data_IF_685702168930
#
_entry.id   IF_685702168930
#
_cell.length_a   1.000
_cell.length_b   1.000
_cell.length_c   1.000
_cell.angle_alpha   90.00
_cell.angle_beta   90.00
_cell.angle_gamma   90.00
#
_symmetry.space_group_name_H-M   'P 1'
#
loop_
_entity.id
_entity.type
_entity.pdbx_description
1 polymer ?
#
# COMPACT_ATOMS: atom_id res chain seq x y z
N UNK A 1 -1.27 0.59 21.44
CA UNK A 1 -0.34 0.39 20.44
C UNK A 1 -0.02 0.62 19.33
N UNK A 2 -1.14 -0.32 18.79
CA UNK A 2 -0.71 -0.72 17.19
C UNK A 2 -1.47 0.64 16.14
N UNK A 3 -1.83 1.47 16.65
CA UNK A 3 -2.41 2.98 16.12
C UNK A 3 -1.09 3.65 15.90
N UNK A 4 -0.55 4.00 16.95
CA UNK A 4 1.11 4.58 17.00
C UNK A 4 2.17 3.64 16.49
N UNK A 5 2.21 2.90 16.18
CA UNK A 5 3.09 1.39 15.43
C UNK A 5 2.56 1.92 13.51
N UNK A 6 1.16 2.05 13.51
CA UNK A 6 0.58 2.25 12.00
C UNK A 6 1.04 3.46 11.71
N UNK A 7 1.25 4.46 12.31
CA UNK A 7 1.77 5.66 11.79
C UNK A 7 2.69 6.26 11.53
N UNK A 8 4.15 5.63 12.58
CA UNK A 8 4.96 5.79 12.44
C UNK A 8 5.45 4.76 11.16
N UNK A 9 4.91 3.44 10.78
CA UNK A 9 5.51 2.70 9.31
C UNK A 9 4.96 3.73 8.50
N UNK A 10 3.74 4.08 8.22
CA UNK A 10 3.22 5.15 7.06
C UNK A 10 4.25 6.29 6.74
N UNK A 11 4.61 6.94 8.31
CA UNK A 11 5.47 8.09 7.76
C UNK A 11 6.79 7.79 7.53
N UNK A 12 7.30 6.38 7.75
CA UNK A 12 8.37 6.20 7.33
C UNK A 12 8.76 6.02 5.71
N UNK A 13 7.38 5.01 5.50
CA UNK A 13 7.29 4.53 4.04
C UNK A 13 7.30 5.74 3.35
N UNK A 14 6.75 6.98 3.61
CA UNK A 14 6.41 7.81 2.89
C UNK A 14 7.87 9.15 2.94
N UNK A 15 8.45 8.59 3.87
CA UNK A 15 9.96 9.47 3.91
C UNK A 15 11.06 8.56 2.93
N UNK A 16 10.56 6.82 2.85
CA UNK A 16 11.68 6.50 2.23
C UNK A 16 11.14 6.78 0.75
N UNK A 17 9.66 7.06 0.33
CA UNK A 17 9.61 7.00 -1.46
C UNK A 17 9.78 8.51 -1.74
N UNK A 18 9.97 9.37 -0.70
CA UNK A 18 10.14 10.61 -0.70
C UNK A 18 11.54 10.62 -1.40
N UNK A 19 12.85 9.99 -0.91
CA UNK A 19 14.21 9.47 -0.45
C UNK A 19 14.16 9.29 -2.02
N UNK A 20 13.25 8.39 -2.44
CA UNK A 20 13.72 7.05 -3.39
C UNK A 20 13.33 8.07 -4.58
N UNK A 21 12.41 8.47 -4.44
CA UNK A 21 11.62 9.28 -5.88
C UNK A 21 12.74 10.73 -5.74
N UNK A 22 13.57 11.26 -4.83
CA UNK A 22 14.52 12.59 -4.94
C UNK A 22 15.60 11.94 -5.54
N UNK A 23 15.85 10.98 -5.58
CA UNK A 23 17.27 10.56 -6.55
C UNK A 23 16.60 9.52 -7.67
N UNK A 24 15.80 10.03 -7.97
CA UNK A 24 15.39 9.77 -9.56
C UNK A 24 14.40 7.95 -9.64
N UNK A 25 14.36 7.42 -8.55
CA UNK A 25 13.44 5.97 -8.39
C UNK A 25 12.22 6.29 -7.99
N UNK A 26 11.19 5.56 -8.65
CA UNK A 26 9.86 5.24 -8.60
C UNK A 26 9.60 3.86 -7.98
N UNK A 27 9.10 4.34 -6.53
CA UNK A 27 9.04 2.71 -5.35
C UNK A 27 8.03 3.07 -5.06
N UNK A 28 6.98 2.30 -4.62
CA UNK A 28 5.63 2.24 -4.49
C UNK A 28 5.62 1.73 -3.09
N UNK A 29 6.53 2.54 -1.90
CA UNK A 29 6.60 1.99 -0.83
C UNK A 29 5.50 2.34 0.25
N UNK A 30 5.11 3.28 0.16
CA UNK A 30 3.97 3.47 1.01
C UNK A 30 2.65 2.93 0.52
N UNK A 31 2.15 2.79 -1.01
CA UNK A 31 1.33 1.57 -1.49
C UNK A 31 1.24 0.94 -0.82
N UNK A 32 3.01 0.08 -0.70
CA UNK A 32 3.04 -1.57 -0.28
C UNK A 32 2.93 -1.80 0.89
N UNK A 33 2.93 -0.38 2.12
CA UNK A 33 3.00 -0.39 3.56
C UNK A 33 1.30 -0.40 3.70
N UNK A 34 0.72 0.09 3.22
CA UNK A 34 -1.19 0.35 2.95
C UNK A 34 -1.49 -1.00 2.48
N UNK A 35 -1.02 -1.91 1.73
CA UNK A 35 -1.85 -2.93 1.56
C UNK A 35 -1.43 -4.04 2.70
N UNK A 36 -0.27 -4.05 3.10
CA UNK A 36 0.17 -5.02 4.57
C UNK A 36 -1.03 -4.88 5.51
N UNK A 37 -1.02 -3.26 5.51
CA UNK A 37 -2.39 -2.90 7.15
C UNK A 37 -2.89 -3.46 6.51
N UNK A 38 -3.94 -2.93 5.32
CA UNK A 38 -4.80 -3.97 4.71
C UNK A 38 -5.25 -5.23 5.10
N UNK A 39 -4.22 -6.27 4.62
CA UNK A 39 -4.36 -7.61 5.28
C UNK A 39 -4.60 -7.47 6.49
N UNK A 40 -3.72 -6.62 7.79
CA UNK A 40 -4.27 -6.78 8.85
C UNK A 40 -5.38 -6.62 9.80
N UNK A 41 -6.04 -5.52 9.32
CA UNK A 41 -6.96 -4.51 9.87
C UNK A 41 -8.28 -4.59 9.04
N UNK A 42 -9.36 -4.01 9.80
CA UNK A 42 -10.28 -3.33 8.93
C UNK A 42 -9.66 -2.48 8.28
N UNK A 43 -10.35 -2.12 6.97
CA UNK A 43 -9.78 -1.20 6.03
C UNK A 43 -10.52 0.44 6.31
N UNK A 44 -11.36 0.37 6.71
CA UNK A 44 -11.96 1.71 7.12
C UNK A 44 -11.70 2.73 7.76
N UNK A 45 -11.07 2.40 9.15
CA UNK A 45 -9.96 2.91 9.79
C UNK A 45 -8.91 3.45 9.57
N UNK A 46 -8.51 2.62 8.58
CA UNK A 46 -6.59 2.84 7.71
C UNK A 46 -6.70 4.09 6.85
N UNK A 47 -8.26 4.19 6.48
CA UNK A 47 -8.60 5.29 5.31
C UNK A 47 -7.74 6.52 5.73
N UNK A 48 -8.19 7.11 6.98
CA UNK A 48 -7.62 8.60 7.32
C UNK A 48 -6.04 8.53 7.71
N UNK A 49 -5.28 7.77 8.59
CA UNK A 49 -4.09 8.36 8.69
C UNK A 49 -3.31 7.61 6.78
N UNK A 50 -4.09 6.79 6.43
CA UNK A 50 -3.13 6.55 4.64
C UNK A 50 -3.36 7.48 4.40
N UNK A 51 -4.69 8.19 4.15
CA UNK A 51 -5.19 9.53 3.03
C UNK A 51 -4.09 10.69 3.96
N UNK A 52 -4.14 11.23 4.85
CA UNK A 52 -2.92 12.06 5.13
C UNK A 52 -1.69 11.69 4.86
N UNK A 53 -0.94 10.96 5.05
CA UNK A 53 -0.08 10.60 4.66
C UNK A 53 0.53 10.96 3.14
N UNK A 54 -0.22 10.04 2.58
CA UNK A 54 -0.82 9.93 1.09
C UNK A 54 -0.61 11.73 0.30
N UNK A 55 -1.44 12.23 0.96
CA UNK A 55 -1.78 13.74 0.72
C UNK A 55 -0.55 14.62 0.57
N UNK A 56 -0.01 14.09 2.02
CA UNK A 56 1.32 15.33 2.45
C UNK A 56 2.83 14.78 1.09
N UNK A 57 2.28 13.38 1.07
CA UNK A 57 3.34 12.90 -0.09
C UNK A 57 3.48 13.67 -1.27
N UNK A 58 1.63 13.57 -1.89
CA UNK A 58 1.99 14.05 -2.79
C UNK A 58 2.04 15.57 -3.19
N UNK A 59 1.59 16.28 -1.81
CA UNK A 59 2.26 17.78 -2.29
C UNK A 59 3.52 17.68 -1.63
N UNK A 60 4.17 17.28 -1.33
CA UNK A 60 5.66 17.07 -1.03
C UNK A 60 6.39 17.17 -2.96
N UNK A 61 5.85 16.29 -3.48
CA UNK A 61 6.20 16.07 -4.87
C UNK A 61 5.66 17.13 -5.97
N UNK A 62 4.99 17.93 -5.10
CA UNK A 62 4.46 19.39 -6.24
C UNK A 62 3.40 18.78 -6.73
N UNK A 63 2.79 17.50 -6.94
CA UNK A 63 2.02 16.82 -7.77
C UNK A 63 0.68 17.42 -7.89
N UNK A 64 -0.06 18.27 -9.46
CA UNK A 64 -1.38 18.47 -9.52
C UNK A 64 -2.47 17.40 -9.40
N UNK A 65 -1.93 16.18 -9.68
CA UNK A 65 -2.92 14.71 -9.65
C UNK A 65 -2.07 14.23 -8.48
N UNK A 66 -2.99 13.47 -7.14
CA UNK A 66 -3.09 13.17 -6.29
C UNK A 66 -3.15 11.70 -6.29
N UNK A 67 -1.83 10.59 -7.17
CA UNK A 67 -1.67 9.73 -6.96
C UNK A 67 -1.96 8.79 -6.11
N UNK A 68 -1.59 9.05 -4.77
CA UNK A 68 -1.55 8.11 -3.43
C UNK A 68 -2.88 8.27 -3.27
N UNK A 69 -3.95 8.95 -3.14
CA UNK A 69 -4.97 9.21 -2.93
C UNK A 69 -6.17 8.53 -3.98
N UNK A 70 -5.78 8.36 -4.75
CA UNK A 70 -6.46 7.68 -6.02
C UNK A 70 -6.17 6.22 -5.62
N UNK A 71 -5.18 5.66 -5.65
CA UNK A 71 -4.94 4.38 -5.96
C UNK A 71 -5.11 3.44 -4.31
N UNK A 72 -5.31 4.40 -3.51
CA UNK A 72 -5.31 4.09 -1.87
C UNK A 72 -6.80 2.87 -2.10
N UNK A 73 -7.69 3.63 -1.99
CA UNK A 73 -9.25 2.55 -1.94
C UNK A 73 -8.97 1.07 -2.53
N UNK A 74 -7.55 0.99 -4.11
CA UNK A 74 -7.55 -0.18 -5.03
C UNK A 74 -6.88 -1.02 -3.88
N UNK A 75 -5.81 -0.07 -3.20
CA UNK A 75 -4.39 -1.00 -2.79
C UNK A 75 -5.63 -1.59 -1.67
N UNK A 76 -5.91 -0.90 -0.01
CA UNK A 76 -6.55 -1.20 0.46
C UNK A 76 -7.32 -2.55 0.31
N UNK A 77 -8.38 -2.42 -0.96
CA UNK A 77 -9.48 -3.71 -1.31
C UNK A 77 -8.64 -4.52 -1.80
N UNK A 78 -7.71 -4.29 -2.82
CA UNK A 78 -6.59 -5.41 -2.73
C UNK A 78 -5.89 -6.64 -1.74
N UNK A 79 -5.88 -6.06 -0.75
CA UNK A 79 -5.30 -6.29 0.30
C UNK A 79 -6.18 -7.09 1.30
N UNK A 80 -7.61 -6.13 0.92
CA UNK A 80 -8.46 -7.34 1.96
C UNK A 80 -8.81 -8.46 1.08
N UNK A 81 -9.46 -8.39 -0.49
CA UNK A 81 -9.18 -9.82 -0.75
C UNK A 81 -8.43 -10.63 -1.14
N UNK A 82 -6.79 -10.24 -1.22
CA UNK A 82 -5.95 -11.33 -1.09
C UNK A 82 -6.22 -12.05 0.22
N UNK A 83 -6.02 -11.64 1.44
CA UNK A 83 -6.40 -12.46 2.64
C UNK A 83 -7.42 -13.46 2.53
N UNK A 84 -8.81 -12.70 1.14
CA UNK A 84 -9.70 -14.29 1.04
C UNK A 84 -8.95 -15.26 0.51
N UNK A 85 -7.94 -15.18 -0.47
CA UNK A 85 -7.54 -15.85 -1.63
C UNK A 85 -6.54 -16.41 -1.87
N UNK A 86 -5.70 -15.62 -1.12
CA UNK A 86 -4.05 -15.45 -1.26
C UNK A 86 -3.17 -16.50 -0.07
N UNK A 87 -2.55 -16.86 -0.30
CA UNK A 87 -1.07 -17.85 0.84
C UNK A 87 -0.44 -16.66 1.53
N UNK A 88 -0.44 -16.06 2.27
CA UNK A 88 0.67 -15.09 3.11
C UNK A 88 1.33 -15.35 3.91
N UNK A 89 1.85 -16.79 3.15
CA UNK A 89 3.49 -17.44 4.14
C UNK A 89 4.82 -17.04 3.47
N UNK A 90 4.64 -17.11 1.90
CA UNK A 90 5.43 -17.15 0.86
C UNK A 90 5.72 -16.18 0.17
N UNK A 91 7.10 -15.94 0.07
CA UNK A 91 7.36 -14.77 -0.20
C UNK A 91 7.38 -14.38 -1.56
N UNK A 92 7.87 -15.02 -2.59
CA UNK A 92 7.49 -15.72 -3.58
C UNK A 92 5.78 -15.60 -4.23
N UNK A 93 4.43 -15.80 -3.36
CA UNK A 93 3.74 -15.69 -3.80
C UNK A 93 2.97 -13.92 -3.45
N UNK A 94 3.70 -13.70 -2.09
CA UNK A 94 3.69 -12.28 -1.82
C UNK A 94 3.46 -10.88 -3.15
N UNK A 95 5.00 -11.95 -3.69
CA UNK A 95 5.49 -10.80 -5.31
C UNK A 95 4.56 -10.50 -6.09
N UNK A 96 3.34 -11.54 -6.16
CA UNK A 96 1.91 -11.37 -6.84
C UNK A 96 1.25 -9.92 -6.74
N UNK A 97 0.83 -9.77 -5.73
CA UNK A 97 0.26 -8.57 -5.05
C UNK A 97 0.97 -7.40 -4.79
N UNK A 98 2.27 -7.98 -4.71
CA UNK A 98 3.25 -6.73 -4.56
C UNK A 98 3.36 -6.02 -6.14
N UNK A 99 3.71 -7.21 -7.42
CA UNK A 99 3.53 -6.47 -8.66
C UNK A 99 2.38 -5.55 -9.15
N UNK A 100 0.91 -6.08 -8.32
CA UNK A 100 -0.42 -5.62 -8.83
C UNK A 100 -0.15 -4.10 -8.27
N UNK A 101 0.50 -3.74 -6.80
CA UNK A 101 0.32 -2.68 -5.69
C UNK A 101 1.39 -1.77 -6.92
N UNK A 102 2.70 -1.93 -7.33
CA UNK A 102 3.58 -1.65 -8.02
C UNK A 102 2.71 -0.73 -9.36
N UNK A 103 2.23 -2.04 -10.40
CA UNK A 103 1.12 -1.52 -11.59
C UNK A 103 0.42 -0.52 -11.26
N UNK A 104 -0.66 -0.45 -10.23
CA UNK A 104 -1.56 0.68 -10.00
C UNK A 104 -0.90 1.97 -9.48
N UNK A 105 0.33 1.65 -8.74
CA UNK A 105 1.08 3.13 -8.59
C UNK A 105 1.82 3.87 -10.19
N UNK A 106 1.71 3.19 -10.94
CA UNK A 106 2.52 3.63 -11.91
C UNK A 106 1.66 3.91 -12.93
N UNK A 107 0.66 3.32 -12.84
CA UNK A 107 -0.40 3.59 -13.75
C UNK A 107 -1.17 4.97 -13.58
N UNK A 108 -1.25 4.79 -11.84
CA UNK A 108 -1.88 6.33 -11.64
C UNK A 108 -1.21 7.79 -11.73
N UNK A 109 0.36 7.48 -11.88
CA UNK A 109 1.30 8.79 -11.98
C UNK A 109 1.24 8.98 -13.81
N UNK A 110 1.09 7.70 -14.43
CA UNK A 110 0.91 8.01 -15.63
C UNK A 110 -0.70 8.59 -15.96
N UNK A 111 -1.56 8.36 -15.73
CA UNK A 111 -2.82 8.61 -15.89
C UNK A 111 -2.80 10.18 -15.20
N UNK A 112 -2.39 10.21 -14.10
CA UNK A 112 -1.97 11.91 -13.91
C UNK A 112 -1.22 12.63 -15.19
N UNK A 113 -0.37 12.29 -15.29
CA UNK A 113 0.36 13.00 -16.30
C UNK A 113 -0.20 13.12 -17.63
N UNK A 114 -0.83 12.17 -18.47
CA UNK A 114 -1.72 12.07 -19.42
C UNK A 114 -2.86 13.65 -19.20
N UNK A 115 -3.51 13.51 -17.82
CA UNK A 115 -4.31 14.38 -17.22
C UNK A 115 -4.07 16.04 -17.84
N UNK A 116 -2.58 16.24 -17.17
CA UNK A 116 -2.19 17.26 -17.10
C UNK A 116 -1.59 17.53 -18.83
N UNK A 117 -1.82 17.03 -19.91
CA UNK A 117 -1.39 16.81 -21.32
C UNK A 117 -0.11 16.56 -21.40
N UNK A 118 0.58 16.06 -20.73
CA UNK A 118 2.19 15.81 -20.89
C UNK A 118 2.01 14.56 -21.81
N UNK A 119 2.63 14.59 -23.15
CA UNK A 119 2.86 14.21 -24.16
C UNK A 119 3.33 12.61 -24.00
N UNK A 120 2.87 11.64 -22.75
CA UNK A 120 3.68 10.69 -21.81
C UNK A 120 3.83 9.51 -22.96
N UNK A 121 2.54 9.89 -24.47
CA UNK A 121 3.04 8.50 -25.51
C UNK A 121 4.07 9.00 -26.57
N UNK A 122 4.87 9.78 -26.28
CA UNK A 122 5.99 10.26 -27.35
C UNK A 122 6.92 9.46 -27.02
N UNK A 123 7.03 8.57 -26.06
CA UNK A 123 7.94 7.82 -25.94
C UNK A 123 8.02 6.55 -25.30
N UNK A 124 7.07 5.78 -25.89
CA UNK A 124 6.42 4.69 -25.34
C UNK A 124 7.41 3.63 -24.32
N UNK A 125 8.73 3.83 -24.83
CA UNK A 125 9.60 2.62 -23.94
C UNK A 125 9.96 3.12 -22.93
N UNK A 126 9.94 4.70 -22.79
CA UNK A 126 10.07 5.72 -21.19
C UNK A 126 8.87 4.84 -20.66
N UNK A 127 7.94 5.08 -21.00
CA UNK A 127 6.56 4.61 -20.42
C UNK A 127 6.88 3.17 -19.65
N UNK A 128 6.55 2.37 -20.73
CA UNK A 128 7.01 0.73 -20.58
C UNK A 128 8.40 0.83 -19.01
N UNK A 129 9.25 1.55 -19.09
CA UNK A 129 10.08 0.98 -18.29
C UNK A 129 10.29 1.71 -17.00
N UNK A 130 9.71 2.59 -16.81
CA UNK A 130 8.84 3.30 -15.80
C UNK A 130 8.03 2.71 -14.88
N UNK A 131 6.56 1.56 -15.87
CA UNK A 131 5.62 0.74 -15.00
C UNK A 131 6.54 -0.20 -14.74
N UNK A 132 7.47 -1.20 -15.57
CA UNK A 132 7.88 -2.13 -15.46
C UNK A 132 8.84 -1.75 -14.02
N UNK A 133 9.47 -0.80 -13.72
CA UNK A 133 10.16 -0.30 -12.57
C UNK A 133 9.35 -0.62 -11.24
N UNK A 134 8.48 0.15 -11.55
CA UNK A 134 7.34 0.15 -10.48
C UNK A 134 6.98 -1.14 -10.17
N UNK A 135 6.78 -2.15 -11.15
CA UNK A 135 6.08 -3.18 -10.60
C UNK A 135 7.37 -4.35 -10.01
N UNK A 136 8.50 -4.02 -10.51
CA UNK A 136 9.95 -4.73 -9.99
C UNK A 136 9.65 -4.48 -8.54
N UNK A 137 9.87 -3.17 -8.33
CA UNK A 137 10.08 -3.00 -7.14
C UNK A 137 8.78 -2.78 -5.86
N UNK A 138 7.39 -3.34 -6.49
CA UNK A 138 6.29 -3.78 -5.93
C UNK A 138 6.71 -5.22 -5.19
N UNK A 139 6.97 -6.33 -6.52
CA UNK A 139 6.90 -7.59 -6.52
C UNK A 139 8.69 -7.76 -5.05
N UNK A 140 9.33 -7.07 -5.05
CA UNK A 140 10.61 -6.93 -3.78
C UNK A 140 10.19 -6.63 -2.50
N UNK A 141 9.43 -4.96 -2.77
CA UNK A 141 9.55 -4.46 -1.49
C UNK A 141 7.85 -5.14 -0.52
N UNK A 142 7.12 -5.36 -1.12
CA UNK A 142 6.14 -6.33 -0.51
C UNK A 142 6.50 -7.57 0.11
N UNK A 143 7.29 -8.83 -0.25
CA UNK A 143 7.95 -9.34 0.57
C UNK A 143 8.49 -9.13 1.74
N UNK A 144 9.56 -8.06 1.83
CA UNK A 144 10.49 -7.75 2.32
C UNK A 144 9.54 -7.04 3.50
N UNK A 145 8.74 -5.85 3.33
CA UNK A 145 7.91 -5.32 4.26
C UNK A 145 7.19 -6.42 4.76
N UNK A 146 6.31 -7.29 4.21
CA UNK A 146 6.05 -8.62 5.00
C UNK A 146 6.93 -9.34 6.62
N UNK A 147 8.42 -9.18 5.62
CA UNK A 147 9.47 -9.97 6.80
C UNK A 147 10.35 -8.86 7.64
N UNK A 148 9.63 -7.70 7.47
CA UNK A 148 10.65 -6.69 8.61
C UNK A 148 9.17 -6.06 9.77
N UNK A 149 8.31 -6.41 9.17
CA UNK A 149 6.92 -6.12 9.75
C UNK A 149 6.61 -6.65 10.79
N UNK A 150 6.26 -8.30 10.15
CA UNK A 150 6.17 -9.46 11.17
C UNK A 150 7.63 -9.59 11.74
N UNK A 151 8.60 -9.50 11.89
CA UNK A 151 10.14 -9.02 12.90
C UNK A 151 9.31 -8.26 13.74
N UNK A 152 9.24 -7.15 12.89
CA UNK A 152 9.15 -6.03 14.72
C UNK A 152 7.23 -6.23 14.98
N UNK A 153 6.48 -7.09 14.84
CA UNK A 153 5.28 -7.39 15.46
C UNK A 153 5.74 -8.48 16.44
N UNK A 154 6.45 -9.40 16.26
CA UNK A 154 6.85 -10.22 16.70
C UNK A 154 6.85 -9.94 18.27
N UNK A 155 8.13 -9.01 17.86
CA UNK A 155 8.83 -8.28 19.56
C UNK A 155 8.02 -7.36 19.77
N UNK A 156 6.90 -6.96 19.22
CA UNK A 156 6.28 -5.99 19.99
C UNK A 156 4.53 -6.53 20.39
N UNK A 157 4.58 -8.33 20.37
CA UNK A 157 3.71 -8.85 20.31
C UNK A 157 2.36 -8.34 19.83
N UNK A 158 2.64 -7.50 18.51
CA UNK A 158 1.50 -7.69 17.93
C UNK A 158 0.70 -8.93 16.63
N UNK A 159 0.01 -8.24 16.14
CA UNK A 159 -0.75 -9.37 15.32
C UNK A 159 0.63 -9.55 13.67
N UNK A 160 0.39 -10.33 13.47
CA UNK A 160 0.88 -10.84 12.19
C UNK A 160 0.45 -10.94 10.88
N UNK A 161 0.74 -10.54 9.80
CA UNK A 161 0.75 -10.62 8.35
C UNK A 161 0.78 -12.52 8.21
N UNK A 162 1.64 -13.15 8.40
CA UNK A 162 1.67 -14.45 8.22
C UNK A 162 0.52 -15.27 8.84
N UNK A 163 0.07 -14.85 10.12
CA UNK A 163 -1.05 -15.41 10.72
C UNK A 163 -2.33 -14.74 10.44
N UNK A 164 -2.79 -14.02 9.59
CA UNK A 164 -3.84 -13.71 9.43
C UNK A 164 -4.74 -14.76 9.11
N UNK A 165 -6.40 -14.76 9.52
CA UNK A 165 -6.94 -16.34 8.56
C UNK A 165 -8.71 -14.83 8.09
N UNK A 166 -9.05 -15.28 7.00
CA UNK A 166 -10.57 -14.71 6.98
C UNK A 166 -11.19 -14.52 7.97
N UNK A 167 -11.69 -15.58 9.02
CA UNK A 167 -12.25 -15.63 9.93
C UNK A 167 -11.92 -14.48 11.17
N UNK A 168 -11.18 -13.76 11.27
CA UNK A 168 -10.43 -12.94 11.92
C UNK A 168 -11.33 -11.42 11.55
N UNK A 169 -11.47 -11.05 10.70
CA UNK A 169 -11.88 -10.14 9.60
C UNK A 169 -13.63 -10.30 9.85
N UNK A 170 -13.95 -10.66 9.85
CA UNK A 170 -15.32 -11.54 9.84
C UNK A 170 -16.13 -11.62 11.40
N UNK A 171 -15.42 -11.37 12.58
CA UNK A 171 -15.53 -10.99 13.88
C UNK A 171 -15.22 -9.46 13.92
N UNK A 172 -13.94 -8.64 13.28
CA UNK A 172 -13.97 -7.28 13.72
C UNK A 172 -15.18 -6.68 12.76
N UNK A 173 -15.90 -7.55 11.88
CA UNK A 173 -16.87 -6.73 11.55
C UNK A 173 -18.36 -6.83 12.39
N UNK A 174 -18.48 -7.91 12.18
CA UNK A 174 -19.82 -8.41 13.32
C UNK A 174 -19.58 -7.80 14.53
N UNK A 175 -18.23 -8.09 15.57
CA UNK A 175 -18.87 -7.20 16.65
C UNK A 175 -18.42 -5.81 16.46
N UNK A 176 -18.33 -4.83 15.64
CA UNK A 176 -18.30 -3.61 15.28
C UNK A 176 -19.60 -3.12 15.18
N UNK A 177 -20.69 -3.96 14.19
CA UNK A 177 -21.70 -3.53 14.08
C UNK A 177 -23.11 -3.84 15.24
N UNK A 178 -22.71 -5.31 15.98
CA UNK A 178 -23.41 -5.41 17.11
C UNK A 178 -23.39 -4.35 18.10
N UNK A 179 -22.12 -3.41 18.02
CA UNK A 179 -21.94 -2.40 18.55
C UNK A 179 -22.59 -0.84 18.68
N UNK A 180 -22.95 -0.79 17.60
CA UNK A 180 -23.80 0.35 16.39
C UNK A 180 -24.91 0.08 16.62
N UNK A 181 -26.10 -0.84 17.10
CA UNK A 181 -27.16 -1.55 17.44
C UNK A 181 -27.25 -1.01 18.40
N UNK A 182 -26.37 -1.21 19.12
CA UNK A 182 -27.35 -0.83 20.54
C UNK A 182 -26.27 0.58 21.30
N UNK A 183 -26.63 1.83 20.24
CA UNK A 183 -26.62 3.31 20.25
C UNK A 183 -27.48 3.58 19.19
#
# INVERSE_FOLDING_TARGET
MVWLWLIIVLLLAALLELLAGSNGFAMPVLAVAGFYFAVLRRWRPLLLPYLAVGLALDLCFARSVLPHVLIMPLVLLGGRMWCFSGELKTPLVQALPGAGVGLLAGLAVLGGQMLQGHAVFTQPGQVLLYVLENVLWGMILLPLCCLVLDGMARLLALRRYSRVTPHDHVQEEDGGDALSDEQ
#
